data_IF_174070651836
#
_entry.id   IF_174070651836
#
_cell.length_a   1.000
_cell.length_b   1.000
_cell.length_c   1.000
_cell.angle_alpha   90.00
_cell.angle_beta   90.00
_cell.angle_gamma   90.00
#
_symmetry.space_group_name_H-M   'P 1'
#
loop_
_entity.id
_entity.type
_entity.pdbx_description
1 polymer ?
#
# COMPACT_ATOMS: atom_id res chain seq x y z
N UNK A 1 33.00 40.95 4.61
CA UNK A 1 31.58 40.08 4.90
C UNK A 1 31.02 39.55 4.11
N UNK A 2 32.09 38.04 3.89
CA UNK A 2 31.44 37.28 3.26
C UNK A 2 31.76 35.91 3.32
N UNK A 3 32.78 35.58 4.12
CA UNK A 3 33.64 34.20 4.66
C UNK A 3 32.37 33.85 5.52
N UNK A 4 32.04 34.21 6.46
CA UNK A 4 31.01 34.15 7.44
C UNK A 4 29.58 33.64 7.38
N UNK A 5 28.87 33.72 6.13
CA UNK A 5 27.35 33.01 5.26
C UNK A 5 28.08 31.83 4.79
N UNK A 6 28.79 31.69 3.48
CA UNK A 6 29.47 29.94 3.38
C UNK A 6 29.61 28.78 4.85
N UNK A 7 29.80 29.28 5.55
CA UNK A 7 30.38 28.85 6.61
C UNK A 7 29.04 28.03 7.21
N UNK A 8 28.44 28.88 7.33
CA UNK A 8 26.50 28.24 7.64
C UNK A 8 26.10 27.43 6.36
N UNK A 9 26.64 27.71 5.08
CA UNK A 9 25.53 26.41 4.33
C UNK A 9 25.90 25.61 4.30
N UNK A 10 27.65 25.31 4.48
CA UNK A 10 28.61 24.04 4.33
C UNK A 10 28.36 23.17 5.99
N UNK A 11 28.05 23.80 6.83
CA UNK A 11 27.41 23.21 8.23
C UNK A 11 25.67 22.44 8.06
N UNK A 12 25.32 23.47 7.24
CA UNK A 12 23.51 22.80 6.51
C UNK A 12 23.75 21.49 5.78
N UNK A 13 24.75 21.33 5.11
CA UNK A 13 25.09 20.46 4.21
C UNK A 13 25.59 18.97 4.36
N UNK A 14 26.16 19.20 5.61
CA UNK A 14 26.91 18.17 6.47
C UNK A 14 25.78 17.66 7.73
N UNK A 15 24.64 18.08 8.11
CA UNK A 15 24.23 17.58 9.08
C UNK A 15 23.00 16.69 8.51
N UNK A 16 22.50 15.62 7.54
CA UNK A 16 22.14 15.06 7.13
C UNK A 16 22.77 12.92 7.10
N UNK A 17 22.53 12.82 8.12
CA UNK A 17 22.37 11.25 8.57
C UNK A 17 22.27 10.67 9.91
N UNK A 18 20.79 10.83 9.94
CA UNK A 18 20.01 9.88 10.69
C UNK A 18 19.38 8.84 10.40
N UNK A 19 20.23 7.64 9.83
CA UNK A 19 19.90 6.12 9.52
C UNK A 19 19.83 5.88 11.34
N UNK A 20 18.42 6.10 12.15
CA UNK A 20 18.28 5.14 13.24
C UNK A 20 18.19 3.53 12.54
N UNK A 21 18.61 3.16 13.57
CA UNK A 21 18.39 1.30 12.79
C UNK A 21 16.92 1.04 13.11
N UNK A 22 17.16 -0.16 12.45
CA UNK A 22 15.82 -0.38 11.65
C UNK A 22 14.76 -0.94 12.75
N UNK A 23 13.73 -0.60 13.25
CA UNK A 23 12.54 -0.90 14.78
C UNK A 23 12.24 -2.16 13.77
N UNK A 24 12.69 -2.90 14.82
CA UNK A 24 12.34 -4.39 14.38
C UNK A 24 10.50 -4.37 15.04
N UNK A 25 9.90 -4.67 13.30
CA UNK A 25 8.63 -4.23 13.13
C UNK A 25 8.37 -5.24 14.91
N UNK A 26 6.82 -5.13 15.43
CA UNK A 26 6.43 -6.60 15.57
C UNK A 26 6.55 -7.48 15.19
N UNK A 27 7.05 -9.02 16.34
CA UNK A 27 7.54 -10.35 16.29
C UNK A 27 6.61 -10.07 14.40
N UNK A 28 7.03 -10.61 13.37
CA UNK A 28 6.02 -11.20 12.12
C UNK A 28 5.26 -11.77 12.25
N UNK A 29 3.97 -11.80 12.28
CA UNK A 29 3.77 -13.57 12.39
C UNK A 29 4.22 -14.33 11.38
N UNK A 30 5.30 -14.39 12.06
CA UNK A 30 5.82 -15.85 11.48
C UNK A 30 4.56 -17.02 11.35
N UNK A 31 3.91 -17.08 9.89
CA UNK A 31 3.37 -17.80 9.10
C UNK A 31 4.22 -19.10 9.20
N UNK A 32 4.82 -19.84 10.20
CA UNK A 32 5.37 -21.19 9.86
C UNK A 32 4.79 -21.89 9.50
N UNK A 33 4.96 -22.40 8.42
CA UNK A 33 4.02 -23.29 7.48
C UNK A 33 4.72 -24.56 7.64
N UNK A 34 5.01 -24.78 8.88
CA UNK A 34 5.33 -25.87 9.68
C UNK A 34 4.70 -26.18 10.92
N UNK A 35 3.55 -26.70 11.37
CA UNK A 35 2.74 -27.21 11.70
C UNK A 35 1.48 -27.44 11.87
N UNK A 36 0.77 -28.35 11.21
CA UNK A 36 -0.86 -28.25 10.68
C UNK A 36 -1.26 -28.60 12.48
N UNK A 37 -0.85 -29.09 13.32
CA UNK A 37 -1.15 -29.09 14.79
C UNK A 37 -1.14 -28.14 15.83
N UNK A 38 -1.05 -26.87 15.73
CA UNK A 38 -1.21 -25.44 16.46
C UNK A 38 -2.64 -25.73 16.40
N UNK A 39 -3.31 -25.91 18.08
CA UNK A 39 -4.39 -25.50 18.59
C UNK A 39 -4.93 -24.10 18.00
N UNK A 40 -5.98 -23.56 17.46
CA UNK A 40 -6.19 -22.71 17.02
C UNK A 40 -5.92 -21.26 17.78
N UNK A 41 -5.04 -20.02 17.29
CA UNK A 41 -4.41 -18.88 17.83
C UNK A 41 -5.41 -18.19 18.46
N UNK A 42 -5.35 -19.13 19.85
CA UNK A 42 -6.21 -18.47 20.87
C UNK A 42 -5.33 -17.50 21.76
N UNK A 43 -4.96 -16.45 21.23
CA UNK A 43 -4.74 -14.97 21.51
C UNK A 43 -5.35 -14.47 23.23
N UNK A 44 -5.34 -14.77 23.90
CA UNK A 44 -5.66 -14.49 25.61
C UNK A 44 -4.78 -13.75 25.91
N UNK A 45 -5.30 -12.47 25.58
CA UNK A 45 -4.42 -11.07 25.48
C UNK A 45 -5.52 -10.03 25.60
N UNK A 46 -6.24 -9.47 26.07
CA UNK A 46 -7.04 -8.00 26.20
C UNK A 46 -5.47 -7.15 25.23
N UNK A 47 -5.36 -7.10 24.57
CA UNK A 47 -4.56 -5.86 24.18
C UNK A 47 -4.82 -4.24 23.85
N UNK A 48 -4.23 -3.39 25.40
CA UNK A 48 -4.70 -2.37 25.36
C UNK A 48 -4.63 -1.20 23.91
N UNK A 49 -4.21 -1.58 23.51
CA UNK A 49 -3.95 -0.84 22.09
C UNK A 49 -5.04 -0.74 20.99
N UNK A 50 -5.92 -2.26 21.61
CA UNK A 50 -7.38 -2.47 20.47
C UNK A 50 -8.54 -2.50 21.75
N UNK A 51 -9.35 -1.33 21.99
CA UNK A 51 -10.21 -1.61 22.55
C UNK A 51 -11.84 -2.18 22.33
N UNK A 52 -11.82 -2.14 21.21
CA UNK A 52 -12.71 -2.74 20.10
C UNK A 52 -12.39 -4.14 19.89
N UNK A 53 -11.34 -4.87 20.51
CA UNK A 53 -11.02 -6.58 19.90
C UNK A 53 -12.28 -7.03 19.73
N UNK A 54 -13.27 -6.97 20.52
CA UNK A 54 -14.16 -8.12 20.80
C UNK A 54 -15.20 -7.72 19.75
N UNK A 55 -15.63 -6.51 18.85
CA UNK A 55 -16.28 -6.73 17.90
C UNK A 55 -15.55 -6.65 16.66
N UNK A 56 -14.08 -6.24 16.64
CA UNK A 56 -13.69 -6.65 15.50
C UNK A 56 -13.22 -8.06 15.06
N UNK A 57 -12.61 -8.64 16.39
CA UNK A 57 -12.89 -10.50 16.05
C UNK A 57 -13.94 -10.99 15.54
N UNK A 58 -15.54 -10.40 15.94
CA UNK A 58 -16.67 -11.05 15.44
C UNK A 58 -17.00 -10.44 14.44
N UNK A 59 -16.72 -9.64 13.52
CA UNK A 59 -16.91 -9.50 12.24
C UNK A 59 -15.67 -10.25 11.91
N UNK A 60 -14.32 -10.19 12.14
CA UNK A 60 -13.30 -11.26 11.69
C UNK A 60 -13.79 -12.20 11.45
N UNK A 61 -14.20 -12.95 12.12
CA UNK A 61 -14.48 -14.42 12.04
C UNK A 61 -15.99 -14.60 11.63
N UNK A 62 -17.40 -13.62 11.45
CA UNK A 62 -18.33 -13.29 9.99
C UNK A 62 -17.50 -13.63 8.72
N UNK A 63 -16.34 -12.55 8.15
CA UNK A 63 -15.61 -12.50 7.00
C UNK A 63 -14.75 -14.09 6.55
N UNK A 64 -13.99 -14.42 7.71
CA UNK A 64 -13.31 -15.46 7.86
C UNK A 64 -14.45 -17.08 7.13
N UNK A 65 -14.91 -17.20 8.26
CA UNK A 65 -15.34 -18.07 8.85
C UNK A 65 -16.57 -18.42 7.65
N UNK A 66 -17.47 -17.20 7.20
CA UNK A 66 -18.49 -17.07 6.60
C UNK A 66 -17.94 -16.44 4.90
N UNK A 67 -17.76 -15.63 4.77
CA UNK A 67 -17.63 -14.70 4.06
C UNK A 67 -16.84 -15.42 2.94
N UNK A 68 -15.40 -15.87 2.72
CA UNK A 68 -14.41 -15.98 2.42
C UNK A 68 -14.71 -17.68 1.61
N UNK A 69 -15.38 -18.73 2.57
CA UNK A 69 -15.60 -19.70 2.13
C UNK A 69 -16.74 -20.00 1.08
N UNK A 70 -17.35 -18.99 1.06
CA UNK A 70 -18.91 -19.58 0.06
C UNK A 70 -18.88 -18.37 -0.70
N UNK A 71 -18.22 -17.34 -0.54
CA UNK A 71 -18.52 -16.03 -1.40
C UNK A 71 -17.19 -15.92 -2.29
N UNK A 72 -16.08 -15.03 -1.26
CA UNK A 72 -14.47 -14.93 -1.86
C UNK A 72 -14.25 -15.34 -2.38
N UNK A 73 -13.79 -16.48 -2.02
CA UNK A 73 -12.72 -17.90 -2.73
C UNK A 73 -13.50 -18.38 -3.97
N UNK A 74 -15.07 -18.61 -3.76
CA UNK A 74 -15.43 -19.02 -5.51
C UNK A 74 -15.16 -18.04 -6.31
N UNK A 75 -15.76 -16.86 -6.12
CA UNK A 75 -15.92 -15.54 -6.89
C UNK A 75 -14.16 -15.06 -7.06
N UNK A 76 -13.02 -15.38 -6.56
CA UNK A 76 -11.90 -15.31 -6.82
C UNK A 76 -11.21 -15.95 -8.05
N UNK A 77 -11.60 -17.46 -7.60
CA UNK A 77 -11.55 -18.70 -8.56
C UNK A 77 -11.74 -18.78 -9.86
N UNK A 78 -13.15 -18.22 -9.59
CA UNK A 78 -14.06 -18.00 -11.16
C UNK A 78 -13.68 -16.68 -11.76
N UNK A 79 -12.89 -15.73 -11.38
CA UNK A 79 -12.37 -14.52 -11.82
C UNK A 79 -10.81 -14.86 -12.41
N UNK A 80 -10.09 -15.96 -11.77
CA UNK A 80 -8.66 -16.22 -12.40
C UNK A 80 -9.19 -17.18 -13.34
N UNK A 81 -9.92 -18.10 -13.24
CA UNK A 81 -9.94 -18.96 -14.18
C UNK A 81 -11.02 -18.61 -15.97
N UNK A 82 -11.82 -17.60 -15.47
CA UNK A 82 -12.66 -16.80 -16.51
C UNK A 82 -11.75 -15.62 -17.19
N UNK A 83 -11.27 -14.74 -16.51
CA UNK A 83 -10.89 -13.97 -17.05
C UNK A 83 -9.46 -13.85 -17.63
N UNK A 84 -9.04 -13.86 -18.50
CA UNK A 84 -7.49 -13.14 -19.53
C UNK A 84 -6.66 -12.73 -19.01
N UNK A 85 -5.28 -12.90 -18.92
CA UNK A 85 -4.21 -11.74 -18.33
C UNK A 85 -4.82 -10.36 -18.78
N UNK A 86 -5.04 -10.54 -19.97
CA UNK A 86 -4.53 -9.08 -20.53
C UNK A 86 -5.98 -7.80 -19.90
N UNK A 87 -6.71 -8.58 -19.55
CA UNK A 87 -7.75 -7.80 -19.09
C UNK A 87 -7.43 -7.24 -17.83
N UNK A 88 -7.08 -8.61 -16.74
CA UNK A 88 -6.51 -8.40 -15.48
C UNK A 88 -5.46 -7.51 -15.46
N UNK A 89 -4.39 -7.17 -15.98
CA UNK A 89 -3.70 -6.28 -16.47
C UNK A 89 -4.57 -4.92 -16.18
N UNK A 90 -5.31 -4.75 -17.30
CA UNK A 90 -6.14 -3.56 -18.03
C UNK A 90 -7.03 -3.33 -16.76
N UNK A 91 -7.01 -3.79 -16.01
CA UNK A 91 -8.17 -3.12 -14.67
C UNK A 91 -6.82 -3.11 -13.85
N UNK A 92 -5.81 -3.61 -13.03
CA UNK A 92 -5.16 -3.17 -12.18
C UNK A 92 -4.38 -2.08 -12.48
N UNK A 93 -4.27 -1.81 -13.66
CA UNK A 93 -3.55 -0.65 -14.46
C UNK A 93 -4.76 0.85 -14.28
N UNK A 94 -5.80 0.20 -14.53
CA UNK A 94 -7.18 1.02 -14.38
C UNK A 94 -6.66 1.92 -12.94
N UNK A 95 -7.07 0.56 -12.19
CA UNK A 95 -7.28 1.06 -10.36
C UNK A 95 -5.86 1.67 -10.29
N UNK A 96 -4.37 1.60 -10.20
CA UNK A 96 -3.53 2.12 -10.11
C UNK A 96 -3.36 3.61 -10.62
N UNK A 97 -4.17 4.02 -11.38
CA UNK A 97 -4.21 5.11 -12.68
C UNK A 97 -4.94 5.95 -11.30
N UNK A 98 -6.14 5.63 -10.41
CA UNK A 98 -7.18 6.75 -9.43
C UNK A 98 -6.66 6.68 -8.47
N UNK A 99 -5.73 5.85 -8.25
CA UNK A 99 -4.14 6.42 -6.81
C UNK A 99 -3.33 7.71 -6.97
N UNK A 100 -2.94 7.50 -8.19
CA UNK A 100 -2.18 8.57 -8.52
C UNK A 100 -3.01 9.90 -8.41
N UNK A 101 -4.38 10.46 -8.47
CA UNK A 101 -4.36 11.98 -7.84
C UNK A 101 -5.12 12.16 -6.28
N UNK A 102 -4.93 10.89 -5.44
CA UNK A 102 -4.75 10.81 -4.31
C UNK A 102 -3.16 11.11 -3.90
N UNK A 103 -2.50 10.27 -4.38
CA UNK A 103 -1.02 10.75 -4.03
C UNK A 103 -0.54 12.39 -4.77
N UNK A 104 -1.16 12.71 -5.69
CA UNK A 104 -0.84 14.11 -5.99
C UNK A 104 -1.46 15.30 -5.02
N UNK A 105 -2.58 14.99 -4.32
CA UNK A 105 -3.15 15.82 -3.32
C UNK A 105 -2.09 15.65 -1.90
N UNK A 106 -1.80 14.48 -1.65
CA UNK A 106 -0.78 13.96 -0.83
C UNK A 106 0.64 15.29 -0.66
N UNK A 107 0.95 14.86 -2.20
CA UNK A 107 2.59 15.70 -2.76
C UNK A 107 2.03 17.48 -2.05
N UNK A 108 0.81 17.47 -2.77
CA UNK A 108 0.72 18.79 -2.94
C UNK A 108 0.57 19.50 -1.72
N UNK A 109 0.02 18.74 -0.23
CA UNK A 109 -0.28 19.57 0.99
C UNK A 109 1.77 19.18 1.68
N UNK A 110 2.17 18.28 1.02
CA UNK A 110 3.66 17.96 1.35
C UNK A 110 4.38 18.94 0.95
N UNK A 111 3.71 20.09 0.01
CA UNK A 111 5.02 20.89 -0.40
C UNK A 111 5.61 20.36 -1.90
N UNK A 112 5.36 18.89 -2.50
CA UNK A 112 6.35 18.70 -3.13
C UNK A 112 5.69 18.69 -4.27
N UNK A 113 6.20 20.14 -5.40
CA UNK A 113 5.65 20.08 -6.40
C UNK A 113 6.02 19.66 -7.66
N UNK A 114 7.07 19.26 -7.55
CA UNK A 114 7.63 18.20 -8.87
C UNK A 114 6.94 16.74 -9.01
N UNK A 115 6.46 16.50 -7.27
CA UNK A 115 6.13 15.25 -7.00
C UNK A 115 4.52 15.11 -7.83
N UNK A 116 4.13 16.37 -7.18
CA UNK A 116 2.72 16.55 -7.90
C UNK A 116 2.44 16.82 -9.48
N UNK A 117 3.45 17.66 -10.02
CA UNK A 117 3.64 17.92 -11.17
C UNK A 117 3.82 16.41 -12.22
N UNK A 118 4.28 15.31 -11.22
CA UNK A 118 4.78 13.70 -12.30
C UNK A 118 3.70 13.12 -11.96
N UNK A 119 2.97 12.94 -11.02
CA UNK A 119 1.80 12.29 -10.70
C UNK A 119 0.58 12.82 -11.24
N UNK A 120 0.09 14.06 -11.77
CA UNK A 120 -0.23 15.10 -12.93
C UNK A 120 -0.12 14.16 -14.06
N UNK A 121 0.77 14.37 -14.38
CA UNK A 121 0.86 14.11 -15.79
C UNK A 121 1.05 13.07 -16.01
N UNK A 122 1.12 11.62 -15.30
CA UNK A 122 0.81 10.28 -15.17
C UNK A 122 -0.52 9.94 -15.32
N UNK A 123 -1.51 10.70 -14.65
CA UNK A 123 -2.97 10.56 -14.36
C UNK A 123 -3.78 11.48 -15.42
N UNK A 124 -3.16 12.08 -16.28
CA UNK A 124 -3.54 12.84 -16.98
C UNK A 124 -3.08 12.17 -18.42
N UNK A 125 -2.04 11.44 -19.10
CA UNK A 125 -1.65 11.51 -20.53
C UNK A 125 -2.36 9.29 -19.72
N UNK A 126 -2.12 8.90 -18.79
CA UNK A 126 -3.09 7.83 -18.59
C UNK A 126 -4.13 7.83 -19.29
N UNK A 127 -4.89 8.87 -18.74
CA UNK A 127 -6.59 8.78 -18.44
C UNK A 127 -6.99 9.15 -19.97
N UNK A 128 -6.08 10.08 -20.36
CA UNK A 128 -6.44 10.53 -21.76
C UNK A 128 -6.12 10.11 -23.33
N UNK A 129 -5.23 8.98 -23.11
CA UNK A 129 -4.36 8.41 -24.35
C UNK A 129 -4.61 7.08 -23.97
N UNK A 130 -4.33 6.56 -22.84
CA UNK A 130 -4.67 5.33 -22.54
C UNK A 130 -6.47 4.37 -22.20
N UNK A 131 -7.05 5.31 -23.00
CA UNK A 131 -8.40 4.73 -22.56
C UNK A 131 -9.14 4.88 -21.04
N UNK A 132 -8.84 5.76 -20.64
CA UNK A 132 -9.16 5.69 -18.79
C UNK A 132 -7.94 4.80 -18.08
N UNK A 133 -7.04 4.35 -18.48
CA UNK A 133 -6.16 3.42 -17.96
C UNK A 133 -5.73 2.11 -18.22
N UNK A 134 -6.61 1.54 -19.14
CA UNK A 134 -7.08 0.35 -19.29
C UNK A 134 -6.41 -0.41 -20.27
N UNK A 135 -6.04 0.57 -21.29
CA UNK A 135 -4.45 0.57 -22.27
C UNK A 135 -3.39 1.03 -21.78
N UNK A 136 -2.83 0.22 -20.98
CA UNK A 136 -1.63 0.27 -20.63
C UNK A 136 -0.92 -0.90 -21.21
N UNK A 137 0.31 -0.48 -22.35
CA UNK A 137 1.35 -0.98 -22.70
C UNK A 137 2.31 -1.33 -22.38
N UNK A 138 3.07 -2.82 -22.17
CA UNK A 138 3.85 -3.31 -20.98
C UNK A 138 4.79 -2.26 -20.86
N UNK A 139 5.17 -2.09 -19.39
CA UNK A 139 6.43 -0.90 -19.01
C UNK A 139 6.86 0.40 -19.77
N UNK A 140 6.88 1.40 -18.75
CA UNK A 140 7.48 2.15 -19.09
C UNK A 140 7.76 3.07 -17.26
#
# INVERSE_FOLDING_TARGET
MQVRLGAWVLALLLGGCAGGPPKSGPASLDVGLSNHNAPGATSTANDPKDPFQGANRAMWAVNFDVLEPYVARPVIHSYADYVPDSVKEGIDNFVNNFDEPSSMVNHLISGDLPGAGTNLGRFTLNTTLGLLGILMWPSM
#
